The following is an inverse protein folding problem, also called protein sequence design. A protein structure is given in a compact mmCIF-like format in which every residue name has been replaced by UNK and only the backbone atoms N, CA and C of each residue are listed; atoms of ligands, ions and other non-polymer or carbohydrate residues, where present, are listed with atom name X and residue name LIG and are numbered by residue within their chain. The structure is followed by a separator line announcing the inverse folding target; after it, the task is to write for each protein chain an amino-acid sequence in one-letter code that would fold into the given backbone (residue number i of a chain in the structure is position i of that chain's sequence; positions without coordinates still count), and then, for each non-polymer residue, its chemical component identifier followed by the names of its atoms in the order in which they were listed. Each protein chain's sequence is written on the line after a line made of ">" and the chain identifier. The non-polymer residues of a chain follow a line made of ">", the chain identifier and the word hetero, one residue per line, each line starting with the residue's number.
data_IF_683384580375
#
_entry.id   IF_683384580375
#
_cell.length_a   1.000
_cell.length_b   1.000
_cell.length_c   1.000
_cell.angle_alpha   90.00
_cell.angle_beta   90.00
_cell.angle_gamma   90.00
#
_symmetry.space_group_name_H-M   'P 1'
#
loop_
_entity.id
_entity.type
_entity.pdbx_description
1 polymer ?
#
# COMPACT_ATOMS: atom_id res chain seq x y z
N UNK A 1 -28.06 43.11 11.67
CA UNK A 1 -26.90 42.88 11.51
C UNK A 1 -25.91 42.06 11.12
N UNK A 2 -25.16 41.88 9.89
CA UNK A 2 -24.94 40.59 9.15
C UNK A 2 -23.36 40.41 10.17
N UNK A 3 -23.19 39.70 10.94
CA UNK A 3 -22.23 39.15 11.54
C UNK A 3 -21.31 38.77 10.33
N UNK A 4 -20.67 39.24 9.90
CA UNK A 4 -19.56 39.12 9.20
C UNK A 4 -18.35 37.89 9.26
N UNK A 5 -19.04 36.84 8.31
CA UNK A 5 -18.26 35.92 7.60
C UNK A 5 -16.53 36.54 8.05
N UNK A 6 -15.85 36.04 9.26
CA UNK A 6 -14.44 35.56 9.30
C UNK A 6 -13.73 34.85 8.77
N UNK A 7 -13.48 35.12 7.65
CA UNK A 7 -13.13 34.48 6.37
C UNK A 7 -11.63 34.06 7.41
N UNK A 8 -11.60 33.35 8.49
CA UNK A 8 -10.34 32.61 8.76
C UNK A 8 -9.40 32.64 7.95
N UNK A 9 -8.52 33.34 7.68
CA UNK A 9 -7.61 32.99 6.78
C UNK A 9 -6.37 31.68 6.74
N UNK A 10 -6.80 31.15 5.25
CA UNK A 10 -6.21 30.37 5.75
C UNK A 10 -4.58 29.51 6.36
N UNK A 11 -4.71 28.95 6.93
CA UNK A 11 -3.56 28.59 7.50
C UNK A 11 -2.62 28.21 6.75
N UNK A 12 -1.50 29.19 6.67
CA UNK A 12 -0.17 29.01 6.34
C UNK A 12 0.26 27.85 5.99
N UNK A 13 0.46 27.32 4.59
CA UNK A 13 0.80 25.93 4.63
C UNK A 13 2.01 25.18 5.63
N UNK A 14 2.36 23.90 6.36
CA UNK A 14 3.59 23.69 6.78
C UNK A 14 4.23 23.23 5.50
N UNK A 15 5.74 23.98 5.42
CA UNK A 15 6.54 23.45 4.54
C UNK A 15 7.53 22.52 5.05
N UNK A 16 7.69 21.39 4.49
CA UNK A 16 8.75 20.46 4.97
C UNK A 16 9.91 20.88 5.01
N UNK A 17 11.32 21.32 5.89
CA UNK A 17 12.49 21.65 5.99
C UNK A 17 13.24 20.21 5.74
N UNK A 18 14.28 20.12 4.71
CA UNK A 18 14.72 18.19 4.77
C UNK A 18 15.81 18.41 5.74
N UNK A 19 16.33 19.50 6.15
CA UNK A 19 17.60 19.55 7.13
C UNK A 19 17.21 18.68 8.54
N UNK A 20 16.01 18.74 8.99
CA UNK A 20 15.84 18.32 10.47
C UNK A 20 15.62 16.86 10.34
N UNK A 21 15.76 16.32 9.16
CA UNK A 21 15.17 14.87 8.51
C UNK A 21 16.85 14.46 8.37
N UNK A 22 17.96 14.91 7.91
CA UNK A 22 18.97 14.87 7.04
C UNK A 22 19.98 13.32 7.59
N UNK A 23 19.82 13.91 8.65
CA UNK A 23 21.03 12.73 9.56
C UNK A 23 20.33 11.10 9.77
N UNK A 24 18.87 11.46 9.79
CA UNK A 24 17.75 10.12 9.59
C UNK A 24 17.53 9.43 8.15
N UNK A 25 17.53 10.19 7.19
CA UNK A 25 17.35 10.50 5.72
C UNK A 25 18.53 9.91 5.52
N UNK A 26 19.84 10.00 5.75
CA UNK A 26 21.28 9.59 5.00
C UNK A 26 21.46 8.18 6.02
N UNK A 27 21.19 8.11 7.19
CA UNK A 27 21.10 6.72 8.10
C UNK A 27 20.28 5.32 6.95
N UNK A 28 19.08 5.94 6.72
CA UNK A 28 18.11 5.19 6.03
C UNK A 28 18.62 4.84 4.69
N UNK A 29 19.41 6.16 3.83
CA UNK A 29 19.86 5.73 2.60
C UNK A 29 20.89 4.64 2.56
N UNK A 30 22.07 5.06 3.41
CA UNK A 30 23.04 4.09 3.51
C UNK A 30 22.71 2.78 3.98
N UNK A 31 21.46 2.32 5.04
CA UNK A 31 21.25 1.66 4.90
C UNK A 31 20.29 0.33 4.04
N UNK A 32 19.80 1.53 2.77
CA UNK A 32 19.11 1.33 1.95
C UNK A 32 20.21 0.25 1.20
N UNK A 33 21.34 1.37 0.64
CA UNK A 33 22.58 1.00 0.24
C UNK A 33 23.00 -0.67 0.42
N UNK A 34 23.47 -0.73 1.70
CA UNK A 34 23.94 -1.73 2.07
C UNK A 34 23.34 -2.85 2.27
N UNK A 35 21.83 -2.31 2.20
CA UNK A 35 20.96 -3.56 2.06
C UNK A 35 20.29 -4.45 0.42
N UNK A 36 21.21 -3.65 -0.74
CA UNK A 36 20.51 -3.75 -1.52
C UNK A 36 22.02 -4.55 -2.17
N UNK A 37 22.64 -4.25 -1.67
CA UNK A 37 24.65 -4.74 -1.48
C UNK A 37 24.64 -5.98 -1.49
N UNK A 38 24.02 -6.45 0.16
CA UNK A 38 23.97 -7.62 0.20
C UNK A 38 22.25 -8.78 -0.26
N UNK A 39 21.88 -7.83 -0.63
CA UNK A 39 20.74 -8.36 -1.55
C UNK A 39 21.06 -9.08 -2.92
N UNK A 40 22.35 -8.19 -3.54
CA UNK A 40 22.68 -8.69 -4.95
C UNK A 40 24.07 -9.90 -4.65
N UNK A 41 24.56 -9.59 -3.35
CA UNK A 41 24.78 -10.98 -2.76
C UNK A 41 24.33 -12.46 -2.43
N UNK A 42 23.56 -12.04 -2.03
CA UNK A 42 22.48 -12.77 -1.83
C UNK A 42 21.94 -13.66 -3.31
N UNK A 43 21.56 -12.85 -4.21
CA UNK A 43 21.59 -13.56 -5.12
C UNK A 43 22.43 -14.43 -6.47
N UNK A 44 23.51 -14.08 -5.90
CA UNK A 44 24.72 -14.83 -6.37
C UNK A 44 24.77 -16.33 -6.11
N UNK A 45 24.70 -16.03 -4.63
CA UNK A 45 24.83 -17.08 -3.58
C UNK A 45 24.13 -18.47 -3.53
N UNK A 46 22.62 -18.00 -3.35
CA UNK A 46 21.66 -18.42 -3.76
C UNK A 46 20.76 -17.97 -4.60
N UNK A 47 20.42 -18.54 -5.41
CA UNK A 47 19.22 -17.23 -6.27
C UNK A 47 17.74 -18.01 -5.54
N UNK A 48 18.01 -19.20 -5.22
CA UNK A 48 16.66 -19.91 -4.57
C UNK A 48 16.21 -19.16 -3.14
N UNK A 49 17.56 -18.93 -2.22
CA UNK A 49 16.71 -18.42 -0.89
C UNK A 49 16.44 -16.99 -1.02
N UNK A 50 17.10 -16.42 -2.04
CA UNK A 50 17.13 -15.09 -2.24
C UNK A 50 15.62 -14.52 -2.70
N UNK A 51 14.98 -15.34 -3.70
CA UNK A 51 13.60 -14.99 -4.18
C UNK A 51 12.70 -15.34 -3.20
N UNK A 52 12.70 -16.26 -2.75
CA UNK A 52 11.61 -15.99 -1.41
C UNK A 52 11.62 -14.51 -0.45
N UNK A 53 13.25 -14.29 0.16
CA UNK A 53 12.97 -13.35 1.04
C UNK A 53 12.59 -12.26 0.20
N UNK A 54 13.26 -12.14 -0.80
CA UNK A 54 12.97 -10.83 -2.38
C UNK A 54 11.29 -10.81 -1.79
N UNK A 55 10.78 -11.68 -2.33
CA UNK A 55 9.15 -11.71 -2.45
C UNK A 55 8.49 -11.39 -1.29
N UNK A 56 8.85 -11.81 -0.03
CA UNK A 56 8.80 -11.46 1.57
C UNK A 56 8.52 -9.95 1.91
N UNK A 57 9.80 -9.94 1.45
CA UNK A 57 10.18 -8.13 1.74
C UNK A 57 9.09 -7.02 0.87
N UNK A 58 9.40 -7.47 -0.54
CA UNK A 58 8.13 -6.92 -1.37
C UNK A 58 6.84 -6.41 -1.07
N UNK A 59 6.47 -7.85 -0.85
CA UNK A 59 4.86 -8.24 0.11
C UNK A 59 4.64 -7.45 1.27
N UNK A 60 5.40 -7.30 1.68
CA UNK A 60 5.97 -6.12 3.14
C UNK A 60 5.10 -5.14 3.09
N UNK A 61 5.89 -4.40 2.08
CA UNK A 61 5.94 -2.85 1.73
C UNK A 61 4.97 -2.36 0.87
N UNK A 62 4.90 -3.66 -0.41
CA UNK A 62 3.05 -3.58 -1.27
C UNK A 62 2.03 -3.31 -0.32
N UNK A 63 1.90 -4.53 0.66
CA UNK A 63 0.23 -4.50 1.73
C UNK A 63 0.69 -3.14 2.47
N UNK A 64 1.81 -2.48 2.68
CA UNK A 64 1.79 -1.50 3.44
C UNK A 64 1.31 -0.05 2.85
N UNK A 65 1.86 -0.30 1.35
CA UNK A 65 1.24 1.32 0.62
C UNK A 65 -0.09 0.77 0.22
N UNK A 66 -0.34 -0.28 0.24
CA UNK A 66 -1.87 -0.99 -0.26
C UNK A 66 -2.94 -0.05 1.17
N UNK A 67 -2.49 -0.99 2.08
CA UNK A 67 -3.13 -0.21 3.48
C UNK A 67 -3.47 1.37 3.24
N UNK A 68 -2.55 1.74 2.78
CA UNK A 68 -2.06 3.92 3.29
C UNK A 68 -3.02 4.03 2.28
N UNK A 69 -3.52 3.09 0.57
CA UNK A 69 -4.34 3.81 -0.37
C UNK A 69 -5.89 3.59 -0.01
N UNK A 70 -5.82 2.09 1.14
CA UNK A 70 -7.39 1.75 1.43
C UNK A 70 -8.30 2.90 2.15
N UNK A 71 -6.92 3.56 3.20
CA UNK A 71 -7.51 4.57 3.99
C UNK A 71 -7.92 5.33 3.74
N UNK A 72 -7.18 6.14 2.65
CA UNK A 72 -7.02 7.60 1.60
C UNK A 72 -8.31 7.22 0.82
N UNK A 73 -8.57 5.92 -0.08
CA UNK A 73 -10.34 5.80 -0.05
C UNK A 73 -11.12 5.83 0.77
N UNK A 74 -10.76 5.22 1.93
CA UNK A 74 -12.27 4.95 2.75
C UNK A 74 -12.79 6.73 3.22
N UNK A 75 -11.03 7.38 3.65
CA UNK A 75 -11.42 8.22 4.23
C UNK A 75 -12.44 9.52 3.31
N UNK A 76 -12.32 9.70 1.80
CA UNK A 76 -13.05 10.44 1.04
C UNK A 76 -14.37 9.75 0.87
N UNK A 77 -14.46 8.68 1.06
CA UNK A 77 -15.89 7.85 0.90
C UNK A 77 -16.54 7.83 1.74
N UNK A 78 -16.22 7.91 3.13
CA UNK A 78 -17.06 8.37 4.33
C UNK A 78 -16.81 9.83 5.19
N UNK A 79 -16.24 10.62 4.32
CA UNK A 79 -16.08 12.47 4.42
C UNK A 79 -15.33 12.18 6.21
N UNK A 80 -13.75 11.41 6.25
CA UNK A 80 -13.54 11.31 7.51
C UNK A 80 -13.26 13.11 8.25
N UNK A 81 -13.98 13.74 8.94
CA UNK A 81 -13.01 14.82 8.70
C UNK A 81 -11.73 14.75 10.44
N UNK A 82 -11.59 13.93 10.98
CA UNK A 82 -10.43 13.49 11.58
C UNK A 82 -9.18 13.04 10.99
N UNK A 83 -9.49 12.57 9.59
CA UNK A 83 -8.14 12.04 8.85
C UNK A 83 -7.56 13.18 7.99
N UNK A 84 -8.23 14.66 8.09
CA UNK A 84 -7.95 15.66 7.38
C UNK A 84 -6.33 15.51 7.31
N UNK A 85 -6.02 16.15 8.73
CA UNK A 85 -4.50 16.15 9.21
C UNK A 85 -3.72 15.21 8.74
N UNK A 86 -3.58 13.49 8.74
CA UNK A 86 -2.55 13.03 8.49
C UNK A 86 -2.63 12.61 7.03
N UNK A 87 -3.87 12.60 6.55
CA UNK A 87 -4.26 12.38 4.92
C UNK A 87 -3.33 12.28 4.07
N UNK A 88 -2.60 13.61 4.40
CA UNK A 88 -1.45 13.28 3.02
C UNK A 88 -0.30 13.08 3.20
N UNK A 89 -0.03 12.25 4.73
CA UNK A 89 0.90 11.19 4.49
C UNK A 89 0.46 9.90 4.21
N UNK A 90 -0.52 9.96 4.53
CA UNK A 90 -1.43 8.11 3.70
C UNK A 90 -0.63 8.48 1.71
N UNK A 91 -1.35 9.74 1.30
CA UNK A 91 -1.23 9.58 0.06
C UNK A 91 0.36 9.48 -0.42
N UNK A 92 0.89 10.25 0.53
CA UNK A 92 2.90 10.25 0.06
C UNK A 92 2.96 8.73 0.06
N UNK A 93 2.92 7.66 0.74
CA UNK A 93 3.37 6.56 1.14
C UNK A 93 2.51 5.31 0.04
N UNK A 94 1.00 5.85 -0.39
CA UNK A 94 0.46 5.16 -0.97
C UNK A 94 0.88 5.58 -2.40
N UNK A 95 1.53 6.73 -2.69
CA UNK A 95 2.17 7.23 -4.25
C UNK A 95 2.99 5.93 -4.53
N UNK A 96 3.99 5.25 -2.96
CA UNK A 96 5.19 4.48 -3.30
C UNK A 96 4.87 3.18 -4.25
N UNK A 97 3.82 2.60 -4.84
CA UNK A 97 3.45 1.57 -5.15
C UNK A 97 3.92 1.49 -6.40
N UNK A 98 4.41 2.90 -7.06
CA UNK A 98 4.96 3.46 -8.52
C UNK A 98 6.38 2.63 -8.39
N UNK A 99 6.96 3.35 -7.12
CA UNK A 99 8.19 3.07 -7.22
C UNK A 99 8.67 1.16 -6.82
N UNK A 100 7.82 0.41 -6.50
CA UNK A 100 7.40 -0.91 -5.72
C UNK A 100 7.36 -1.58 -7.05
N UNK A 101 7.10 -1.09 -8.29
CA UNK A 101 7.01 -1.42 -9.38
C UNK A 101 8.62 -1.91 -10.48
N UNK A 102 9.40 -0.96 -9.99
CA UNK A 102 10.92 -1.61 -10.36
C UNK A 102 11.07 -2.43 -9.06
N UNK A 103 10.90 -2.77 -7.89
CA UNK A 103 11.18 -4.18 -7.01
C UNK A 103 10.52 -5.34 -6.89
N UNK A 104 9.02 -5.10 -8.13
CA UNK A 104 8.60 -6.33 -8.39
C UNK A 104 9.48 -7.31 -9.59
N UNK A 105 10.80 -6.45 -10.46
CA UNK A 105 11.07 -6.95 -11.75
C UNK A 105 11.81 -8.19 -11.11
N UNK A 106 12.86 -8.43 -10.01
CA UNK A 106 13.58 -9.83 -9.65
C UNK A 106 12.30 -10.81 -9.52
N UNK A 107 11.39 -10.48 -8.88
CA UNK A 107 10.41 -11.96 -9.04
C UNK A 107 10.11 -12.00 -10.07
N UNK A 108 9.88 -11.45 -11.39
CA UNK A 108 9.19 -11.36 -12.48
C UNK A 108 10.91 -12.74 -13.19
N UNK A 109 11.53 -12.12 -13.17
CA UNK A 109 13.10 -13.05 -13.82
C UNK A 109 13.45 -14.08 -12.40
N UNK A 110 12.84 -14.43 -11.56
CA UNK A 110 13.40 -15.30 -10.42
C UNK A 110 12.23 -16.29 -10.32
N UNK A 111 10.70 -16.10 -11.10
CA UNK A 111 9.79 -16.77 -10.97
C UNK A 111 10.06 -18.92 -11.03
N UNK A 112 11.03 -19.28 -11.80
CA UNK A 112 11.04 -20.51 -11.99
C UNK A 112 11.74 -20.88 -10.65
N UNK A 113 12.22 -20.28 -9.53
CA UNK A 113 12.24 -20.63 -8.19
C UNK A 113 11.11 -20.35 -7.34
N UNK A 114 10.37 -19.25 -7.44
CA UNK A 114 9.02 -19.29 -6.77
C UNK A 114 8.17 -20.02 -6.96
N UNK A 115 7.76 -19.70 -7.93
CA UNK A 115 6.39 -20.59 -8.41
C UNK A 115 6.39 -21.75 -9.41
N UNK A 116 6.47 -22.67 -8.88
CA UNK A 116 6.47 -23.83 -8.85
C UNK A 116 5.72 -24.39 -10.33
N UNK A 117 4.72 -24.00 -10.09
CA UNK A 117 3.65 -23.96 -11.71
C UNK A 117 4.23 -23.97 -12.95
N UNK A 118 5.26 -22.53 -13.16
CA UNK A 118 5.97 -22.42 -14.31
C UNK A 118 7.20 -23.10 -14.51
N UNK A 119 7.16 -24.32 -14.22
CA UNK A 119 8.29 -25.46 -14.58
C UNK A 119 7.77 -26.46 -14.86
N UNK A 120 6.21 -26.70 -14.96
CA UNK A 120 5.85 -28.03 -14.85
C UNK A 120 4.89 -27.51 -16.55
N UNK A 121 5.29 -28.58 -17.15
CA UNK A 121 4.87 -28.46 -19.14
C UNK A 121 3.50 -29.33 -19.12
N UNK A 122 2.22 -28.35 -19.81
CA UNK A 122 1.31 -29.04 -19.92
C UNK A 122 1.52 -31.27 -20.33
N UNK A 123 0.23 -31.58 -19.28
CA UNK A 123 0.13 -32.78 -19.31
C UNK A 123 0.78 -33.33 -18.32
N UNK A 124 1.68 -33.03 -17.56
CA UNK A 124 2.23 -33.64 -16.49
C UNK A 124 1.49 -33.22 -15.05
N UNK A 125 0.24 -32.52 -14.58
CA UNK A 125 -0.24 -32.22 -13.67
C UNK A 125 -1.64 -32.13 -13.92
N UNK A 126 -3.20 -32.82 -13.83
CA UNK A 126 -4.35 -32.60 -14.20
C UNK A 126 -5.11 -31.44 -13.70
N UNK A 127 -4.39 -30.96 -12.16
CA UNK A 127 -4.74 -30.02 -11.51
C UNK A 127 -4.42 -28.82 -11.87
N UNK A 128 -2.96 -28.09 -12.23
CA UNK A 128 -2.28 -26.91 -12.91
C UNK A 128 -3.21 -27.13 -14.40
N UNK A 129 -3.54 -28.50 -15.09
CA UNK A 129 -3.90 -28.10 -16.47
C UNK A 129 -5.06 -27.33 -16.28
N UNK A 130 -6.13 -27.91 -15.32
CA UNK A 130 -7.76 -27.21 -15.01
C UNK A 130 -7.15 -25.60 -15.01
N UNK A 131 -5.92 -25.24 -14.76
CA UNK A 131 -6.07 -23.43 -13.95
C UNK A 131 -5.53 -23.25 -14.73
N UNK A 132 -4.55 -23.58 -15.79
CA UNK A 132 -3.56 -22.54 -16.98
C UNK A 132 -4.42 -21.78 -17.94
N UNK A 133 -5.77 -21.38 -17.86
CA UNK A 133 -6.12 -20.26 -18.61
C UNK A 133 -5.82 -18.71 -17.05
N UNK A 134 -5.66 -19.55 -16.06
CA UNK A 134 -5.29 -18.70 -14.97
C UNK A 134 -4.04 -18.47 -14.61
N UNK A 135 -3.38 -19.53 -14.27
CA UNK A 135 -1.97 -19.79 -14.10
C UNK A 135 -1.00 -20.18 -15.51
N UNK A 136 -0.83 -19.19 -15.81
CA UNK A 136 0.23 -19.00 -17.30
C UNK A 136 0.73 -17.64 -17.24
N UNK A 137 1.72 -17.76 -17.92
CA UNK A 137 3.16 -16.59 -17.63
C UNK A 137 2.67 -15.60 -18.40
N UNK A 138 2.11 -15.62 -19.54
CA UNK A 138 1.95 -13.93 -20.08
C UNK A 138 0.93 -13.15 -19.59
N UNK A 139 0.13 -14.02 -19.09
CA UNK A 139 -1.80 -13.59 -18.10
C UNK A 139 -0.79 -13.27 -16.99
N UNK A 140 -0.29 -13.78 -15.90
CA UNK A 140 0.30 -13.55 -14.80
C UNK A 140 1.10 -12.16 -15.02
N UNK A 141 2.04 -11.80 -15.87
CA UNK A 141 2.86 -10.60 -16.00
C UNK A 141 1.82 -9.48 -16.28
N UNK A 142 1.01 -9.73 -17.21
CA UNK A 142 -0.04 -9.02 -17.48
C UNK A 142 -1.13 -8.23 -16.71
N UNK A 143 -1.29 -9.50 -15.35
CA UNK A 143 -2.07 -8.78 -14.48
C UNK A 143 -1.24 -8.08 -13.34
N UNK A 144 0.04 -8.53 -13.42
CA UNK A 144 0.96 -8.11 -12.03
C UNK A 144 0.99 -6.61 -12.87
N UNK A 145 1.47 -6.43 -13.87
CA UNK A 145 1.05 -4.82 -14.07
C UNK A 145 -0.28 -4.39 -14.21
N UNK A 146 -1.22 -4.53 -14.18
CA UNK A 146 -2.67 -4.47 -14.16
C UNK A 146 -3.05 -3.79 -13.15
N UNK A 147 -2.43 -4.79 -11.98
CA UNK A 147 -2.42 -4.41 -10.23
C UNK A 147 -2.04 -2.90 -10.07
N UNK A 148 -0.48 -2.89 -10.40
CA UNK A 148 0.07 -1.74 -10.19
C UNK A 148 -0.77 0.01 -11.24
N UNK A 149 -1.01 -0.57 -12.34
CA UNK A 149 -2.23 0.69 -12.55
C UNK A 149 -3.10 1.13 -12.27
N UNK A 150 -3.97 -0.15 -11.64
CA UNK A 150 -5.11 0.16 -10.83
C UNK A 150 -4.55 0.63 -9.63
N UNK A 151 -3.98 0.42 -9.05
CA UNK A 151 -3.98 0.74 -7.29
C UNK A 151 -3.45 2.19 -7.68
N UNK A 152 -1.60 2.23 -8.22
CA UNK A 152 -1.50 3.02 -8.66
C UNK A 152 -1.81 4.08 -9.12
N UNK A 153 -2.89 4.17 -10.48
CA UNK A 153 -3.14 5.26 -10.60
C UNK A 153 -4.62 5.90 -10.29
N UNK A 154 -5.16 4.62 -9.29
CA UNK A 154 -6.44 5.23 -7.70
C UNK A 154 -5.81 6.34 -6.72
N UNK A 155 -4.28 5.94 -6.84
CA UNK A 155 -3.33 6.99 -5.22
C UNK A 155 -2.93 7.65 -6.27
N UNK A 156 -2.33 8.27 -7.53
CA UNK A 156 -2.37 8.78 -8.43
C UNK A 156 -3.32 10.09 -8.63
N UNK A 157 -4.67 9.53 -8.77
CA UNK A 157 -5.60 10.38 -9.13
C UNK A 157 -6.20 11.16 -8.03
N UNK A 158 -5.98 10.11 -6.49
CA UNK A 158 -6.79 11.18 -5.59
C UNK A 158 -5.38 12.02 -4.74
N UNK A 159 -4.57 11.78 -5.24
CA UNK A 159 -2.93 12.49 -4.66
C UNK A 159 -3.26 13.88 -5.53
N UNK A 160 -3.26 14.02 -7.11
CA UNK A 160 -3.32 14.73 -7.82
C UNK A 160 -4.18 15.99 -7.51
N UNK A 161 -5.80 15.05 -7.52
CA UNK A 161 -7.16 16.17 -6.90
C UNK A 161 -6.71 16.91 -5.64
N UNK A 162 -6.17 16.12 -4.42
CA UNK A 162 -5.82 17.14 -3.68
C UNK A 162 -4.90 17.78 -3.18
N UNK A 163 -3.85 17.66 -4.35
CA UNK A 163 -2.69 18.65 -4.12
C UNK A 163 -3.43 19.76 -4.82
N UNK A 164 -4.02 19.85 -5.78
CA UNK A 164 -4.79 20.68 -6.89
C UNK A 164 -5.60 21.50 -6.17
N UNK A 165 -6.37 21.32 -5.30
CA UNK A 165 -7.22 21.57 -3.96
C UNK A 165 -6.61 22.18 -3.04
N UNK A 166 -5.44 22.17 -2.99
CA UNK A 166 -4.26 23.50 -1.82
C UNK A 166 -4.43 24.25 -2.45
N UNK A 167 -4.11 24.43 -4.17
CA UNK A 167 -3.84 25.25 -4.98
C UNK A 167 -5.12 26.51 -5.32
N UNK A 168 -6.08 25.76 -5.78
CA UNK A 168 -7.35 26.71 -6.24
C UNK A 168 -8.71 26.88 -5.08
N UNK A 169 -8.70 25.74 -3.56
CA UNK A 169 -9.59 26.10 -3.33
C UNK A 169 -11.10 25.27 -3.38
N UNK A 170 -10.90 24.54 -4.68
CA UNK A 170 -11.90 24.72 -5.56
C UNK A 170 -12.46 23.33 -5.26
N UNK A 171 -14.19 23.41 -4.86
CA UNK A 171 -14.79 22.40 -3.95
C UNK A 171 -14.84 21.09 -5.27
N UNK A 172 -14.49 21.33 -6.69
CA UNK A 172 -14.85 19.99 -7.53
C UNK A 172 -13.71 19.29 -7.02
N UNK A 173 -12.67 19.66 -6.68
CA UNK A 173 -11.27 18.51 -6.49
C UNK A 173 -11.94 17.21 -5.23
N UNK A 174 -13.15 18.05 -4.19
CA UNK A 174 -13.12 17.27 -3.08
C UNK A 174 -14.14 15.85 -3.66
N UNK A 175 -15.28 16.66 -4.65
CA UNK A 175 -16.59 15.97 -5.42
C UNK A 175 -15.73 14.92 -6.38
N UNK A 176 -14.60 15.10 -7.14
CA UNK A 176 -13.66 14.04 -8.11
C UNK A 176 -13.18 13.45 -6.78
N UNK A 177 -12.64 13.57 -6.06
CA UNK A 177 -11.46 12.19 -4.88
C UNK A 177 -13.05 11.37 -4.72
N UNK A 178 -14.20 11.93 -4.08
CA UNK A 178 -14.67 11.15 -3.76
C UNK A 178 -15.51 10.22 -4.99
N UNK A 179 -15.83 10.50 -5.86
CA UNK A 179 -16.03 9.59 -7.00
C UNK A 179 -15.00 8.70 -7.32
N UNK A 180 -13.44 9.51 -7.41
CA UNK A 180 -12.64 8.43 -7.14
C UNK A 180 -12.57 7.23 -6.45
N UNK A 181 -12.96 7.62 -4.81
CA UNK A 181 -12.85 6.69 -4.06
C UNK A 181 -13.84 5.84 -4.29
N UNK A 182 -15.29 6.18 -4.57
CA UNK A 182 -16.35 4.86 -4.67
C UNK A 182 -16.09 3.91 -6.23
N UNK A 183 -15.41 4.76 -7.04
CA UNK A 183 -14.82 4.15 -8.31
C UNK A 183 -13.86 2.96 -7.71
N UNK A 184 -12.64 3.50 -6.92
CA UNK A 184 -11.65 3.08 -6.27
C UNK A 184 -11.76 1.72 -5.56
N UNK A 185 -12.86 1.60 -4.06
CA UNK A 185 -13.08 0.85 -3.49
C UNK A 185 -13.21 -0.75 -4.00
N UNK A 186 -14.01 -0.98 -5.18
CA UNK A 186 -13.83 -2.03 -5.90
C UNK A 186 -13.01 -2.49 -6.41
N UNK A 187 -12.44 -1.67 -7.32
CA UNK A 187 -10.42 -1.94 -7.76
C UNK A 187 -9.85 -2.45 -7.21
N UNK A 188 -9.78 -1.91 -5.66
CA UNK A 188 -9.05 -1.86 -4.75
C UNK A 188 -9.05 -3.24 -3.99
N UNK A 189 -10.35 -3.95 -3.77
CA UNK A 189 -10.47 -4.85 -3.37
C UNK A 189 -10.35 -6.64 -4.63
N UNK A 190 -10.75 -6.17 -5.33
CA UNK A 190 -10.18 -6.71 -6.48
C UNK A 190 -8.73 -7.01 -6.53
N UNK A 191 -8.41 -5.71 -6.96
CA UNK A 191 -7.18 -6.15 -7.86
C UNK A 191 -6.04 -6.46 -6.05
N UNK A 192 -6.17 -5.62 -5.02
CA UNK A 192 -5.29 -6.45 -3.66
C UNK A 192 -5.52 -8.09 -3.40
N UNK A 193 -6.83 -8.47 -3.70
CA UNK A 193 -7.59 -10.04 -3.94
C UNK A 193 -6.58 -10.90 -4.59
N UNK A 194 -6.53 -10.34 -6.11
CA UNK A 194 -6.43 -11.18 -7.47
C UNK A 194 -4.66 -11.01 -7.15
N UNK A 195 -3.98 -10.00 -6.41
CA UNK A 195 -2.79 -9.69 -6.28
C UNK A 195 -2.08 -10.76 -5.50
N UNK A 196 -2.95 -11.08 -3.64
CA UNK A 196 -2.60 -12.11 -3.00
C UNK A 196 -2.45 -13.55 -3.76
N UNK A 197 -3.95 -13.66 -4.74
CA UNK A 197 -4.09 -14.98 -5.53
C UNK A 197 -2.60 -15.49 -6.22
N UNK A 198 -2.20 -14.58 -6.69
CA UNK A 198 -1.31 -14.43 -7.18
C UNK A 198 0.43 -14.66 -7.01
N UNK A 199 0.76 -14.10 -5.78
CA UNK A 199 2.29 -13.34 -5.21
C UNK A 199 2.33 -14.29 -4.65
N UNK A 200 1.18 -14.79 -3.51
CA UNK A 200 1.29 -15.65 -2.10
C UNK A 200 1.02 -17.07 -2.26
N UNK A 201 -0.54 -16.90 -3.05
CA UNK A 201 -0.97 -18.28 -3.01
C UNK A 201 -0.42 -19.25 -4.24
N UNK A 202 -0.02 -18.50 -5.44
CA UNK A 202 0.58 -19.19 -6.35
C UNK A 202 1.44 -20.14 -6.06
N UNK A 203 2.40 -19.79 -5.34
CA UNK A 203 3.38 -20.01 -4.35
C UNK A 203 3.48 -21.53 -4.37
N UNK A 204 1.94 -22.16 -3.77
CA UNK A 204 1.39 -23.87 -4.06
C UNK A 204 -0.06 -23.62 -4.87
N UNK A 205 0.11 -23.78 -6.12
CA UNK A 205 -0.82 -23.88 -6.73
C UNK A 205 -2.28 -25.12 -6.38
N UNK A 206 -1.80 -25.99 -5.74
CA UNK A 206 -2.33 -26.88 -5.41
C UNK A 206 -3.56 -26.46 -3.90
N UNK A 207 -3.03 -25.98 -3.63
CA UNK A 207 -3.73 -24.83 -2.22
C UNK A 207 -4.79 -23.76 -3.00
N UNK A 208 -5.73 -23.64 -2.68
CA UNK A 208 -6.78 -22.46 -2.54
C UNK A 208 -7.23 -21.91 -1.14
N UNK A 209 -7.52 -20.65 -0.82
CA UNK A 209 -8.78 -20.14 -0.01
C UNK A 209 -9.11 -18.97 -0.31
N UNK A 210 -10.93 -18.84 -0.58
CA UNK A 210 -11.52 -17.49 -0.73
C UNK A 210 -10.96 -16.73 0.08
N UNK A 211 -10.77 -17.25 2.05
CA UNK A 211 -10.52 -16.08 2.48
C UNK A 211 -8.56 -15.68 2.36
N UNK A 212 -8.31 -16.12 1.68
CA UNK A 212 -7.00 -15.27 1.63
C UNK A 212 -6.76 -13.83 1.55
N UNK A 213 -7.36 -13.31 0.46
CA UNK A 213 -7.71 -12.12 -0.12
C UNK A 213 -7.37 -11.40 1.40
N UNK A 214 -9.37 -11.49 1.56
CA UNK A 214 -9.42 -10.74 3.07
C UNK A 214 -8.19 -10.53 4.21
N UNK A 215 -7.35 -12.17 4.63
CA UNK A 215 -6.57 -12.10 5.63
C UNK A 215 -5.36 -10.99 5.18
N UNK A 216 -5.31 -10.92 3.67
CA UNK A 216 -4.05 -9.96 3.03
C UNK A 216 -4.62 -8.36 3.39
N UNK A 217 -5.75 -8.31 3.19
CA UNK A 217 -6.61 -7.10 3.05
C UNK A 217 -6.77 -6.95 4.74
N UNK A 218 -7.10 -7.17 5.69
CA UNK A 218 -6.61 -6.81 7.21
C UNK A 218 -5.27 -6.80 7.50
N UNK A 219 -4.32 -7.34 7.45
CA UNK A 219 -2.82 -7.20 7.45
C UNK A 219 -2.40 -6.18 7.07
N UNK A 220 -3.41 -6.21 5.72
CA UNK A 220 -2.07 -4.39 5.12
C UNK A 220 -3.28 -3.03 5.72
N UNK A 221 -4.36 -3.18 5.96
CA UNK A 221 -5.25 -1.86 6.62
C UNK A 221 -4.74 -1.69 8.19
N UNK A 222 -4.19 -2.99 8.79
CA UNK A 222 -3.76 -2.55 10.52
C UNK A 222 -2.10 -2.44 10.31
N UNK A 223 -1.61 -2.64 9.75
CA UNK A 223 -0.08 -2.10 9.37
C UNK A 223 0.40 -1.14 8.79
N UNK A 224 -0.63 -0.77 7.86
CA UNK A 224 -0.61 0.75 7.49
C UNK A 224 -0.89 1.54 8.46
N UNK A 225 -2.08 1.44 9.30
CA UNK A 225 -2.47 2.48 10.61
C UNK A 225 -1.28 2.37 11.48
N UNK A 226 -0.75 1.55 11.68
CA UNK A 226 0.33 1.26 12.75
C UNK A 226 1.82 2.40 11.89
N UNK A 227 2.15 2.48 10.90
CA UNK A 227 2.71 2.99 10.32
C UNK A 227 2.42 4.47 10.35
N UNK A 228 1.15 4.77 10.38
CA UNK A 228 0.53 5.94 9.86
C UNK A 228 0.95 7.12 11.61
N UNK A 229 0.53 6.06 12.75
CA UNK A 229 1.11 6.72 13.87
C UNK A 229 2.54 6.64 14.14
N UNK A 230 2.97 5.69 13.69
CA UNK A 230 4.80 5.89 14.01
C UNK A 230 5.32 7.22 13.00
N UNK A 231 5.04 7.41 11.80
CA UNK A 231 5.43 8.83 10.96
C UNK A 231 4.78 9.96 11.39
N UNK A 232 3.35 9.95 11.97
CA UNK A 232 2.56 11.02 12.50
C UNK A 232 3.49 11.29 14.18
N UNK A 233 3.86 10.21 14.76
CA UNK A 233 4.63 10.85 15.79
C UNK A 233 6.30 11.41 16.14
N UNK A 234 6.56 10.76 14.89
CA UNK A 234 8.09 11.07 14.42
C UNK A 234 8.22 12.89 13.70
N UNK A 235 7.16 12.72 12.87
CA UNK A 235 6.97 14.29 12.49
C UNK A 235 6.63 15.05 13.18
N UNK A 236 5.67 14.69 14.70
CA UNK A 236 5.22 16.26 15.54
C UNK A 236 6.21 16.07 16.81
N UNK A 237 7.15 15.11 17.00
CA UNK A 237 8.75 15.15 17.69
C UNK A 237 9.57 16.25 17.21
N UNK A 238 9.65 16.17 15.46
CA UNK A 238 10.40 17.26 15.21
C UNK A 238 9.54 18.37 15.02
N UNK A 239 8.59 18.50 15.51
CA UNK A 239 7.78 19.63 15.30
C UNK A 239 7.35 20.51 14.22
N UNK A 240 6.58 19.33 13.84
CA UNK A 240 5.38 19.56 12.37
C UNK A 240 4.21 18.91 12.82
N UNK A 241 3.02 18.76 11.95
CA UNK A 241 1.52 18.39 12.44
C UNK A 241 1.05 18.32 13.75
N UNK A 242 1.73 20.11 14.64
CA UNK A 242 1.04 20.54 15.49
C UNK A 242 -0.02 20.46 16.29
N UNK A 243 -1.16 20.79 14.72
CA UNK A 243 -2.29 20.58 15.09
C UNK A 243 -2.83 19.21 15.19
N UNK A 244 -2.64 17.87 15.09
CA UNK A 244 -2.55 16.42 15.41
C UNK A 244 -2.74 16.82 17.10
N UNK A 245 -4.07 16.09 17.68
CA UNK A 245 -4.26 16.35 19.27
C UNK A 245 -4.47 14.62 19.45
N UNK A 246 -4.46 14.95 20.82
CA UNK A 246 -4.83 13.51 21.10
C UNK A 246 -5.85 12.28 21.19
N UNK A 247 -6.94 13.19 20.33
CA UNK A 247 -8.43 12.70 20.12
C UNK A 247 -7.64 12.21 18.88
N UNK A 248 -6.88 12.48 17.77
CA UNK A 248 -6.74 11.72 16.05
C UNK A 248 -5.76 10.53 17.03
N UNK A 249 -4.67 10.49 17.75
CA UNK A 249 -4.29 9.50 18.36
C UNK A 249 -5.06 8.44 18.59
N UNK A 250 -6.68 8.93 19.45
CA UNK A 250 -7.45 8.14 20.21
C UNK A 250 -7.89 7.29 19.11
N UNK A 251 -8.63 8.01 18.34
CA UNK A 251 -8.90 7.72 17.07
C UNK A 251 -8.12 6.48 16.27
N UNK A 252 -6.71 6.42 15.72
CA UNK A 252 -6.03 6.07 14.97
C UNK A 252 -5.67 4.54 16.08
N UNK A 253 -5.76 4.66 17.37
CA UNK A 253 -5.51 3.40 18.11
C UNK A 253 -6.85 2.57 18.36
N UNK A 254 -8.40 3.42 17.71
CA UNK A 254 -9.44 2.59 17.47
C UNK A 254 -8.91 1.86 16.60
N UNK A 255 -8.83 2.36 15.61
CA UNK A 255 -9.00 1.59 14.31
C UNK A 255 -7.27 0.13 14.25
N UNK A 256 -6.31 0.61 14.63
CA UNK A 256 -5.39 -0.68 14.74
C UNK A 256 -6.03 -1.39 16.15
N UNK A 257 -6.71 -1.45 16.77
CA UNK A 257 -7.37 -2.42 18.10
C UNK A 257 -8.38 -3.09 16.86
N UNK A 258 -9.45 -2.28 16.16
CA UNK A 258 -10.37 -2.93 15.40
C UNK A 258 -9.63 -3.75 14.50
N UNK A 259 -8.81 -3.64 13.60
CA UNK A 259 -8.08 -4.43 12.74
C UNK A 259 -7.29 -5.20 13.27
N UNK A 260 -6.74 -5.14 14.53
CA UNK A 260 -5.94 -6.21 15.06
C UNK A 260 -6.88 -7.42 15.58
N UNK A 261 -8.02 -7.41 16.07
CA UNK A 261 -9.27 -8.12 16.34
C UNK A 261 -9.88 -8.54 14.84
N UNK A 262 -9.74 -7.65 13.96
CA UNK A 262 -10.46 -8.30 12.16
C UNK A 262 -9.26 -9.20 11.93
N UNK A 263 -8.46 -9.33 11.51
CA UNK A 263 -7.15 -10.09 11.16
C UNK A 263 -6.88 -11.11 12.28
N UNK A 264 -6.84 -11.24 13.63
CA UNK A 264 -7.05 -12.00 14.40
C UNK A 264 -8.22 -13.07 13.69
N UNK A 265 -9.43 -12.72 13.49
CA UNK A 265 -10.57 -13.11 13.47
C UNK A 265 -10.67 -14.18 12.15
N UNK A 266 -10.45 -13.34 10.69
CA UNK A 266 -9.97 -13.92 9.36
C UNK A 266 -9.11 -14.77 9.63
N UNK A 267 -7.78 -14.77 10.38
CA UNK A 267 -6.80 -15.53 10.47
C UNK A 267 -7.49 -17.01 11.01
N UNK A 268 -7.82 -16.93 12.33
CA UNK A 268 -8.48 -17.56 13.13
C UNK A 268 -9.48 -18.83 12.09
N UNK A 269 -10.28 -18.09 11.51
CA UNK A 269 -11.45 -18.57 10.20
C UNK A 269 -10.84 -19.08 9.39
N UNK A 270 -9.34 -18.76 8.81
CA UNK A 270 -8.60 -19.42 7.75
C UNK A 270 -8.44 -20.48 7.61
#
# INVERSE_FOLDING_TARGET
>A
MSERSQVLPAPEGEYFEPSRFSGLSLLLAGGAVVGLVLCAIGAVTDARQFSFSWLFGFIYFFTICCGCLFWTIVHHATDAEWSVVVRRQLENIGLLLFALLIFAIPILVLRHHLFEWTNIKPGQDALLDSKRRYLNWSFFVFRAFLYFILLGGVAFLLRRFSVAQDRDGNPRCTVWMRIIAFVGLPIFGLALSFAAFDWLMGLNFRWYSTMWGPYIFAGAAGSSMSLLVLVTTALRQAGYLKVVTMEHYHIMGKWMLAFSVFWAYIGFSQ
#
